data_IF_670563161224
#
_entry.id   IF_670563161224
#
_cell.length_a   1.000
_cell.length_b   1.000
_cell.length_c   1.000
_cell.angle_alpha   90.00
_cell.angle_beta   90.00
_cell.angle_gamma   90.00
#
_symmetry.space_group_name_H-M   'P 1'
#
loop_
_entity.id
_entity.type
_entity.pdbx_description
1 polymer ?
#
# COMPACT_ATOMS: atom_id res chain seq x y z
N UNK A 1 35.25 -17.57 28.67
CA UNK A 1 35.04 -18.01 27.91
C UNK A 1 34.85 -18.01 27.83
N UNK A 2 35.26 -17.43 28.00
CA UNK A 2 34.67 -17.59 27.20
C UNK A 2 34.71 -16.94 27.23
N UNK A 3 34.69 -17.57 27.41
CA UNK A 3 34.49 -17.45 26.91
C UNK A 3 34.63 -17.07 26.28
N UNK A 4 33.95 -17.49 26.24
CA UNK A 4 33.86 -17.25 25.35
C UNK A 4 33.54 -17.11 25.01
N UNK A 5 33.34 -17.33 24.97
CA UNK A 5 32.54 -17.19 24.42
C UNK A 5 32.49 -16.77 24.33
N UNK A 6 32.68 -16.50 24.03
CA UNK A 6 32.04 -16.08 23.41
C UNK A 6 31.72 -16.32 22.00
N UNK A 7 31.18 -16.29 21.46
CA UNK A 7 30.98 -16.81 20.32
C UNK A 7 29.85 -16.22 19.99
N UNK A 8 28.94 -16.49 18.96
CA UNK A 8 27.68 -16.46 18.00
C UNK A 8 27.12 -14.94 18.48
N UNK A 9 27.73 -14.62 19.18
CA UNK A 9 26.70 -13.42 20.08
C UNK A 9 26.80 -12.44 18.85
N UNK A 10 27.77 -12.33 17.93
CA UNK A 10 28.00 -11.50 16.75
C UNK A 10 27.10 -11.42 15.72
N UNK A 11 25.96 -12.42 15.84
CA UNK A 11 24.93 -12.16 14.72
C UNK A 11 23.75 -11.75 15.40
N UNK A 12 23.61 -11.64 16.16
CA UNK A 12 22.19 -10.81 17.07
C UNK A 12 22.46 -9.36 16.37
N UNK A 13 23.78 -8.72 16.51
CA UNK A 13 23.92 -7.58 16.32
C UNK A 13 23.60 -7.32 14.90
N UNK A 14 23.30 -8.02 13.91
CA UNK A 14 23.41 -7.63 12.48
C UNK A 14 21.55 -7.71 12.40
N UNK A 15 20.99 -8.75 13.10
CA UNK A 15 19.70 -8.40 13.53
C UNK A 15 18.71 -7.14 13.52
N UNK A 16 19.67 -6.07 14.09
CA UNK A 16 19.51 -5.24 14.68
C UNK A 16 19.18 -3.92 13.50
N UNK A 17 19.94 -4.12 13.09
CA UNK A 17 19.86 -3.14 12.28
C UNK A 17 19.05 -3.45 10.69
N UNK A 18 18.44 -4.42 10.76
CA UNK A 18 17.60 -4.58 9.96
C UNK A 18 15.79 -4.35 10.20
N UNK A 19 15.91 -3.96 11.48
CA UNK A 19 14.97 -3.83 12.37
C UNK A 19 14.48 -2.11 11.15
N UNK A 20 12.69 -2.23 11.27
CA UNK A 20 12.02 -1.34 10.60
C UNK A 20 11.86 -0.23 11.50
N UNK A 21 11.79 1.16 11.47
CA UNK A 21 11.61 1.91 12.06
C UNK A 21 9.76 2.29 12.52
N UNK A 22 9.62 2.30 13.69
CA UNK A 22 8.32 2.67 14.34
C UNK A 22 7.91 3.92 14.23
N UNK A 23 7.11 3.87 13.62
CA UNK A 23 6.25 5.85 12.87
C UNK A 23 4.69 5.58 13.99
N UNK A 24 4.17 6.76 14.19
CA UNK A 24 2.72 6.44 14.45
C UNK A 24 2.01 6.42 13.72
N UNK A 25 0.94 5.96 13.90
CA UNK A 25 0.15 5.66 13.01
C UNK A 25 -0.90 7.13 13.19
N UNK A 26 -1.55 7.79 12.14
CA UNK A 26 -2.50 8.55 12.29
C UNK A 26 -3.57 8.30 12.45
N UNK A 27 -4.95 8.93 13.06
CA UNK A 27 -6.29 9.24 12.92
C UNK A 27 -6.54 9.79 11.75
N UNK A 28 -7.01 8.84 10.88
CA UNK A 28 -7.56 9.41 9.36
C UNK A 28 -9.18 9.06 9.34
N UNK A 29 -10.03 8.89 10.00
CA UNK A 29 -11.41 8.41 10.09
C UNK A 29 -12.13 10.14 9.91
N UNK A 30 -12.92 10.39 9.72
CA UNK A 30 -13.49 11.51 9.61
C UNK A 30 -12.99 12.43 8.38
N UNK A 31 -11.88 11.93 7.59
CA UNK A 31 -11.22 12.84 6.61
C UNK A 31 -11.87 12.13 5.23
N UNK A 32 -11.66 12.80 4.21
CA UNK A 32 -11.36 12.20 3.03
C UNK A 32 -10.75 10.94 2.45
N UNK A 33 -10.88 10.38 1.71
CA UNK A 33 -9.90 9.26 0.86
C UNK A 33 -8.37 9.66 0.59
N UNK A 34 -8.26 11.08 0.13
CA UNK A 34 -7.31 11.47 -0.85
C UNK A 34 -6.76 12.03 0.82
N UNK A 35 -7.44 12.59 1.45
CA UNK A 35 -6.50 13.32 3.23
C UNK A 35 -5.99 11.91 3.55
N UNK A 36 -7.01 11.04 3.78
CA UNK A 36 -6.59 9.73 4.48
C UNK A 36 -4.98 9.12 3.95
N UNK A 37 -5.37 8.89 2.27
CA UNK A 37 -4.11 8.49 2.15
C UNK A 37 -2.88 9.02 2.16
N UNK A 38 -2.82 10.68 2.04
CA UNK A 38 -1.41 11.29 1.97
C UNK A 38 -1.26 11.50 3.34
N UNK A 39 -1.86 11.32 4.34
CA UNK A 39 -1.63 11.55 5.61
C UNK A 39 -0.82 10.24 6.02
N UNK A 40 -1.28 8.76 5.49
CA UNK A 40 -0.68 7.76 5.88
C UNK A 40 0.47 7.62 5.16
N UNK A 41 0.69 8.23 3.90
CA UNK A 41 1.86 8.09 3.26
C UNK A 41 3.34 8.53 3.70
N UNK A 42 2.61 10.19 4.19
CA UNK A 42 3.78 10.89 4.98
C UNK A 42 4.15 10.72 6.38
N UNK A 43 3.43 9.53 7.10
CA UNK A 43 3.63 8.56 8.18
C UNK A 43 4.39 7.37 7.72
N UNK A 44 4.96 7.16 6.23
CA UNK A 44 5.40 6.04 6.22
C UNK A 44 4.58 4.73 6.43
N UNK A 45 3.42 5.06 6.11
CA UNK A 45 2.64 3.61 6.00
C UNK A 45 1.84 3.59 4.66
N UNK A 46 1.21 2.08 4.46
CA UNK A 46 0.73 2.17 3.16
C UNK A 46 -0.98 1.67 3.54
N UNK A 47 -1.54 1.63 2.84
CA UNK A 47 -3.22 1.28 2.92
C UNK A 47 -3.24 -0.05 2.22
N UNK A 48 -3.65 -1.12 3.04
CA UNK A 48 -3.83 -2.48 3.07
C UNK A 48 -4.96 -2.52 2.91
N UNK A 49 -6.20 -2.04 2.55
CA UNK A 49 -7.38 -2.20 2.18
C UNK A 49 -8.01 -1.30 2.78
N UNK A 50 -8.99 -1.04 1.10
CA UNK A 50 -9.71 -0.03 1.36
C UNK A 50 -11.48 -1.23 1.24
N UNK A 51 -12.30 -0.79 2.35
CA UNK A 51 -13.70 -1.54 2.14
C UNK A 51 -14.72 -0.82 2.22
N UNK A 52 -15.73 -0.79 1.27
CA UNK A 52 -16.65 0.55 0.94
C UNK A 52 -17.79 -0.04 2.27
N UNK A 53 -18.85 1.15 2.66
CA UNK A 53 -19.84 0.37 3.08
C UNK A 53 -20.82 1.41 2.68
N UNK A 54 -22.36 1.35 2.80
CA UNK A 54 -22.94 2.42 2.51
C UNK A 54 -23.05 3.34 3.81
N UNK A 55 -22.67 4.75 3.25
CA UNK A 55 -23.01 5.75 3.69
C UNK A 55 -23.13 6.95 3.29
N UNK A 56 -23.84 7.90 3.92
CA UNK A 56 -24.36 9.40 3.27
C UNK A 56 -22.70 10.25 3.37
N UNK A 57 -21.51 9.58 3.65
CA UNK A 57 -20.64 10.32 3.87
C UNK A 57 -19.32 9.36 2.52
N UNK A 58 -19.98 9.96 1.45
CA UNK A 58 -19.33 9.08 0.20
C UNK A 58 -17.66 9.48 0.31
N UNK A 59 -16.71 8.81 -0.47
CA UNK A 59 -15.62 9.05 -0.14
C UNK A 59 -14.77 9.37 1.14
N UNK A 60 -15.35 9.38 2.46
CA UNK A 60 -14.90 9.47 3.43
C UNK A 60 -14.29 8.67 4.65
N UNK A 61 -13.32 8.47 5.22
CA UNK A 61 -12.52 7.14 5.71
C UNK A 61 -13.95 6.93 7.32
N UNK A 62 -14.71 5.94 6.91
CA UNK A 62 -15.71 5.85 8.78
C UNK A 62 -15.23 4.96 9.65
N UNK A 63 -14.07 4.18 9.52
CA UNK A 63 -13.21 3.52 10.51
C UNK A 63 -11.78 2.93 9.48
N UNK A 64 -11.21 3.13 10.89
CA UNK A 64 -9.53 2.66 10.47
C UNK A 64 -9.09 1.69 11.60
N UNK A 65 -8.37 0.65 11.23
CA UNK A 65 -7.42 -0.19 11.59
C UNK A 65 -6.06 -0.20 11.40
N UNK A 66 -5.51 -0.78 12.05
CA UNK A 66 -4.09 -1.06 11.85
C UNK A 66 -3.35 -2.57 12.47
N UNK A 67 -3.22 -3.63 11.62
CA UNK A 67 -2.96 -4.84 12.29
C UNK A 67 -4.30 -5.34 13.05
N UNK A 68 -5.17 -4.87 12.45
CA UNK A 68 -6.57 -5.79 13.27
C UNK A 68 -7.04 -4.87 14.25
N UNK A 69 -6.36 -4.11 14.74
CA UNK A 69 -6.99 -3.37 16.02
C UNK A 69 -7.40 -1.98 15.44
N UNK A 70 -8.26 -1.18 16.01
CA UNK A 70 -8.92 0.05 15.49
C UNK A 70 -8.20 1.06 16.16
N UNK A 71 -7.95 2.19 15.28
CA UNK A 71 -7.51 3.44 15.35
C UNK A 71 -8.81 4.71 15.89
N UNK A 72 -8.53 5.29 17.02
CA UNK A 72 -9.37 5.55 17.64
C UNK A 72 -8.67 7.22 17.89
N UNK A 73 -9.06 8.24 18.40
CA UNK A 73 -8.45 9.61 18.21
C UNK A 73 -7.86 9.65 19.95
N UNK A 74 -8.11 8.52 20.78
CA UNK A 74 -7.04 8.45 21.93
C UNK A 74 -6.18 7.53 21.98
N UNK A 75 -6.15 6.70 21.01
CA UNK A 75 -5.20 5.64 20.77
C UNK A 75 -3.71 6.31 20.12
N UNK A 76 -2.87 5.81 21.26
CA UNK A 76 -1.62 6.46 20.36
C UNK A 76 -0.94 5.34 19.73
N UNK A 77 -1.21 4.56 18.62
CA UNK A 77 -0.66 3.45 17.97
C UNK A 77 0.47 3.71 17.16
N UNK A 78 1.28 2.97 17.27
CA UNK A 78 2.63 2.57 16.58
C UNK A 78 2.74 2.12 16.08
N UNK A 79 3.48 1.59 14.73
CA UNK A 79 3.90 0.57 13.48
C UNK A 79 4.61 0.82 12.91
N UNK A 80 5.51 -0.31 12.01
CA UNK A 80 6.19 -0.21 11.39
C UNK A 80 6.26 0.26 10.27
N UNK A 81 7.46 1.21 9.71
CA UNK A 81 7.01 1.52 8.68
C UNK A 81 6.72 0.87 7.71
N UNK A 82 5.85 1.19 6.62
CA UNK A 82 5.49 0.06 5.40
C UNK A 82 4.27 -0.96 5.84
N UNK A 83 4.33 -0.69 7.08
CA UNK A 83 2.70 -1.49 7.55
C UNK A 83 1.26 -0.47 6.85
N UNK A 84 0.34 -1.95 6.56
CA UNK A 84 -0.96 -1.71 6.06
C UNK A 84 -1.79 -1.01 6.83
N UNK A 85 -2.72 0.05 6.78
CA UNK A 85 -3.97 0.32 7.31
C UNK A 85 -5.17 0.01 6.51
N UNK A 86 -5.97 -0.61 7.42
CA UNK A 86 -7.45 -1.06 6.65
C UNK A 86 -8.04 0.08 7.15
N UNK A 87 -8.86 0.82 6.01
CA UNK A 87 -9.78 2.15 5.55
C UNK A 87 -11.25 1.31 5.40
N UNK A 88 -12.40 2.07 5.80
CA UNK A 88 -13.58 1.48 5.69
C UNK A 88 -14.08 3.37 5.47
N UNK A 89 -14.86 2.88 4.23
CA UNK A 89 -15.01 4.12 3.46
C UNK A 89 -16.37 3.84 3.06
N UNK A 90 -16.91 5.31 2.93
CA UNK A 90 -18.63 5.56 2.53
C UNK A 90 -18.42 5.22 1.17
N UNK A 91 -19.49 5.09 1.02
CA UNK A 91 -19.94 4.99 -0.67
C UNK A 91 -21.74 5.37 -0.75
N UNK A 92 -22.20 6.35 -1.19
CA UNK A 92 -23.69 6.06 -1.51
C UNK A 92 -24.33 4.71 -1.99
N UNK A 93 -25.40 4.35 -1.23
CA UNK A 93 -26.40 2.78 -1.52
C UNK A 93 -25.21 1.99 -1.80
N UNK A 94 -24.08 1.90 -1.12
CA UNK A 94 -23.13 0.60 -0.53
C UNK A 94 -22.40 0.46 -1.87
N UNK A 95 -22.39 0.76 -3.36
CA UNK A 95 -21.41 0.28 -4.36
C UNK A 95 -21.61 1.66 -5.11
N UNK A 96 -20.43 1.61 -5.93
CA UNK A 96 -20.09 2.61 -6.97
C UNK A 96 -19.03 1.92 -7.68
N UNK A 97 -18.86 2.59 -8.86
CA UNK A 97 -17.88 2.41 -9.73
C UNK A 97 -16.45 3.91 -10.01
N UNK A 98 -15.38 3.52 -10.63
CA UNK A 98 -14.75 3.99 -10.86
C UNK A 98 -13.68 3.71 -11.66
N UNK A 99 -12.93 4.50 -12.61
CA UNK A 99 -11.85 4.23 -14.11
C UNK A 99 -10.84 3.65 -13.28
N UNK A 100 -10.10 2.25 -13.78
CA UNK A 100 -9.27 2.16 -13.49
C UNK A 100 -7.81 2.85 -14.57
N UNK A 101 -7.37 3.60 -13.57
CA UNK A 101 -5.93 4.59 -14.06
C UNK A 101 -5.14 3.77 -14.52
N UNK A 102 -3.84 4.46 -15.62
CA UNK A 102 -3.11 4.02 -16.58
C UNK A 102 -1.79 3.97 -15.66
N UNK A 103 -1.44 2.61 -15.04
CA UNK A 103 0.05 2.77 -14.71
C UNK A 103 1.34 2.09 -15.13
N UNK A 104 1.14 1.72 -16.13
CA UNK A 104 2.47 0.88 -16.98
C UNK A 104 2.87 2.29 -17.25
N UNK A 105 4.25 1.88 -16.84
CA UNK A 105 5.46 3.24 -16.78
C UNK A 105 5.80 3.41 -15.18
N UNK A 106 4.80 3.33 -14.50
CA UNK A 106 5.07 3.73 -13.05
C UNK A 106 5.83 2.79 -12.65
N UNK A 107 6.59 3.43 -11.23
CA UNK A 107 7.15 2.66 -10.24
C UNK A 107 6.08 1.98 -8.91
N UNK A 108 6.16 1.14 -8.82
CA UNK A 108 5.14 1.01 -7.90
C UNK A 108 4.38 1.59 -6.41
N UNK A 109 5.27 2.14 -6.04
CA UNK A 109 4.71 2.80 -5.25
C UNK A 109 3.56 4.20 -5.70
N UNK A 110 4.49 4.77 -6.89
CA UNK A 110 3.42 5.86 -7.26
C UNK A 110 1.63 5.07 -8.05
N UNK A 111 2.16 3.47 -8.57
CA UNK A 111 1.00 2.94 -9.06
C UNK A 111 0.24 2.76 -8.09
N UNK A 112 0.57 2.26 -6.41
CA UNK A 112 -0.38 1.95 -5.35
C UNK A 112 -0.96 3.14 -4.95
N UNK A 113 -0.43 4.27 -5.25
CA UNK A 113 -0.80 5.79 -4.63
C UNK A 113 -2.19 5.67 -5.48
N UNK A 114 -1.64 5.66 -6.50
CA UNK A 114 -2.89 5.92 -8.18
C UNK A 114 -4.29 4.76 -7.69
N UNK A 115 -3.89 4.01 -7.43
CA UNK A 115 -5.24 2.90 -7.07
C UNK A 115 -5.82 3.78 -5.99
N UNK A 116 -5.23 3.89 -4.59
CA UNK A 116 -5.99 4.44 -3.44
C UNK A 116 -6.14 5.32 -4.02
N UNK A 117 -6.14 6.56 -4.66
CA UNK A 117 -6.84 7.73 -4.81
C UNK A 117 -8.16 7.43 -5.42
N UNK A 118 -8.24 6.37 -6.44
CA UNK A 118 -9.61 5.89 -7.30
C UNK A 118 -10.44 5.10 -6.36
N UNK A 119 -9.86 4.84 -5.14
CA UNK A 119 -10.88 3.82 -4.67
C UNK A 119 -10.70 2.48 -4.87
N UNK A 120 -9.60 2.17 -5.54
CA UNK A 120 -8.89 0.58 -6.27
C UNK A 120 -7.91 -0.06 -5.02
N UNK A 121 -7.98 -0.85 -4.76
CA UNK A 121 -7.22 -1.66 -4.21
C UNK A 121 -6.03 -2.20 -4.92
N UNK A 122 -4.68 -2.66 -4.09
CA UNK A 122 -3.54 -3.36 -5.18
C UNK A 122 -3.86 -4.63 -4.68
N UNK A 123 -4.14 -5.74 -5.64
CA UNK A 123 -4.29 -7.00 -5.89
C UNK A 123 -2.78 -7.48 -5.77
N UNK A 124 -2.34 -8.17 -6.46
CA UNK A 124 -1.33 -9.31 -6.97
C UNK A 124 -0.58 -8.34 -7.39
N UNK A 125 0.71 -8.43 -6.84
CA UNK A 125 2.12 -7.92 -6.91
C UNK A 125 3.52 -9.04 -7.84
N UNK A 126 3.40 -9.24 -9.10
CA UNK A 126 5.03 -9.99 -9.52
C UNK A 126 5.35 -9.01 -10.14
N UNK A 127 6.64 -9.73 -10.07
CA UNK A 127 8.25 -9.32 -10.45
C UNK A 127 8.76 -10.14 -11.63
N UNK A 128 8.95 -9.51 -12.82
CA UNK A 128 9.80 -10.72 -13.38
C UNK A 128 11.00 -10.80 -12.90
N UNK A 129 11.39 -12.42 -13.46
CA UNK A 129 12.70 -12.67 -13.44
C UNK A 129 13.94 -11.62 -13.27
N UNK A 130 14.82 -11.98 -11.92
CA UNK A 130 15.92 -10.98 -12.48
C UNK A 130 15.89 -9.66 -10.96
N UNK A 131 14.39 -9.62 -10.71
CA UNK A 131 14.30 -8.74 -9.81
C UNK A 131 14.67 -9.39 -8.71
N UNK A 132 15.43 -8.47 -7.62
CA UNK A 132 15.84 -8.61 -6.37
C UNK A 132 15.64 -7.49 -5.17
N UNK A 133 15.55 -7.80 -4.21
CA UNK A 133 15.44 -6.83 -3.12
C UNK A 133 16.11 -5.02 -3.55
N UNK A 134 17.53 -5.47 -3.90
CA UNK A 134 18.04 -4.54 -4.37
C UNK A 134 18.01 -3.83 -5.60
N UNK A 135 17.24 -3.97 -6.36
CA UNK A 135 17.01 -3.41 -7.43
C UNK A 135 15.63 -3.25 -8.08
N UNK A 136 14.63 -3.43 -7.03
CA UNK A 136 12.87 -3.87 -6.73
C UNK A 136 12.75 -2.26 -7.23
N UNK A 137 13.64 -1.02 -6.67
CA UNK A 137 13.10 0.17 -7.14
C UNK A 137 12.99 0.39 -8.33
N UNK A 138 13.42 -0.30 -8.72
CA UNK A 138 13.58 0.47 -10.55
C UNK A 138 13.07 -0.21 -11.26
N UNK A 139 12.15 -0.87 -10.52
CA UNK A 139 11.00 -1.61 -11.96
C UNK A 139 9.73 -0.44 -12.46
N UNK A 140 9.19 -0.91 -12.84
CA UNK A 140 8.35 -0.57 -13.60
C UNK A 140 7.14 -0.80 -13.99
N UNK A 141 5.94 -0.78 -13.45
CA UNK A 141 4.69 -1.64 -14.03
C UNK A 141 4.57 -1.68 -15.62
N UNK A 142 4.19 -2.73 -16.08
CA UNK A 142 4.34 -3.00 -17.27
C UNK A 142 3.24 -3.81 -17.54
N UNK A 143 2.50 -4.52 -17.05
CA UNK A 143 1.26 -5.29 -17.27
C UNK A 143 0.04 -4.82 -15.96
N UNK A 144 -1.28 -4.77 -15.93
CA UNK A 144 -2.32 -4.51 -15.13
C UNK A 144 -3.08 -5.18 -15.32
N UNK A 145 -4.25 -5.38 -14.98
CA UNK A 145 -4.75 -6.32 -14.96
C UNK A 145 -6.48 -5.93 -13.63
N UNK A 146 -7.83 -5.31 -13.63
CA UNK A 146 -7.83 -4.83 -15.46
C UNK A 146 -7.09 -3.89 -15.96
N UNK A 147 -7.26 -3.52 -17.32
CA UNK A 147 -6.38 -2.80 -17.96
C UNK A 147 -7.25 -0.95 -18.11
N UNK A 148 -6.30 -0.47 -18.30
CA UNK A 148 -6.58 1.18 -17.84
C UNK A 148 -8.01 1.68 -18.72
N UNK A 149 -8.86 2.78 -18.16
CA UNK A 149 -9.80 3.15 -18.39
C UNK A 149 -11.25 2.45 -18.69
N UNK A 150 -10.92 1.29 -18.15
CA UNK A 150 -12.55 0.47 -17.56
C UNK A 150 -12.55 0.54 -16.53
N UNK A 151 -14.10 0.83 -16.79
CA UNK A 151 -15.02 0.54 -15.34
C UNK A 151 -14.17 -0.37 -14.41
N UNK A 152 -14.87 -0.39 -12.86
CA UNK A 152 -14.63 -1.40 -11.41
C UNK A 152 -15.18 -0.31 -10.91
N UNK A 153 -15.67 -1.57 -10.05
CA UNK A 153 -16.29 -1.39 -8.84
C UNK A 153 -15.67 -0.76 -7.65
N UNK A 154 -16.12 -0.29 -6.88
CA UNK A 154 -15.25 0.24 -5.97
C UNK A 154 -14.94 -0.52 -4.94
N UNK A 155 -13.20 -0.56 -4.23
CA UNK A 155 -12.93 -1.63 -3.81
C UNK A 155 -12.55 -2.56 -4.53
N UNK A 156 -12.19 -2.66 -6.13
CA UNK A 156 -11.89 -3.79 -6.75
C UNK A 156 -9.79 -3.86 -6.44
N UNK A 157 -9.43 -4.59 -6.73
CA UNK A 157 -8.36 -5.08 -6.68
C UNK A 157 -7.40 -5.25 -8.53
N UNK A 158 -6.61 -4.73 -8.54
CA UNK A 158 -5.77 -4.52 -9.43
C UNK A 158 -4.47 -5.17 -9.68
N UNK A 159 -4.64 -6.03 -10.35
CA UNK A 159 -2.69 -6.95 -10.17
C UNK A 159 -1.94 -6.22 -10.97
N UNK A 160 -0.88 -6.27 -10.59
CA UNK A 160 0.37 -5.50 -11.33
C UNK A 160 1.62 -6.39 -11.89
N UNK A 161 2.61 -6.06 -12.61
CA UNK A 161 3.09 -6.63 -12.98
C UNK A 161 4.69 -5.80 -13.12
N UNK A 162 5.28 -6.36 -12.98
CA UNK A 162 6.72 -4.99 -12.93
C UNK A 162 8.05 -5.37 -13.63
N UNK A 163 8.66 -5.03 -13.93
CA UNK A 163 10.08 -5.32 -15.16
C UNK A 163 10.77 -4.37 -15.00
N UNK A 164 11.71 -4.57 -15.54
CA UNK A 164 13.29 -3.89 -15.03
C UNK A 164 13.30 -3.63 -16.75
N UNK A 165 13.08 -4.27 -17.75
CA UNK A 165 13.52 -4.12 -18.80
C UNK A 165 12.59 -2.81 -19.77
N UNK A 166 12.90 -2.41 -20.30
CA UNK A 166 12.35 -1.11 -21.12
C UNK A 166 11.87 -1.38 -22.26
N UNK A 167 12.45 -2.32 -22.63
CA UNK A 167 11.48 -2.86 -24.20
C UNK A 167 10.23 -3.56 -24.29
N UNK A 168 10.29 -4.64 -22.67
CA UNK A 168 8.51 -4.80 -22.28
C UNK A 168 8.00 -3.47 -21.92
N UNK A 169 8.02 -2.51 -21.46
CA UNK A 169 7.91 -1.28 -21.12
C UNK A 169 6.83 -0.28 -22.49
N UNK A 170 7.87 -0.56 -23.38
CA UNK A 170 7.40 0.17 -24.70
C UNK A 170 6.66 -0.49 -25.36
N UNK A 171 6.85 -1.97 -25.06
CA UNK A 171 5.32 -3.06 -26.05
C UNK A 171 4.20 -2.60 -25.30
N UNK A 172 4.46 -2.16 -24.17
CA UNK A 172 3.10 -2.21 -23.15
C UNK A 172 2.47 -0.98 -22.92
N UNK A 173 2.89 0.07 -23.58
CA UNK A 173 2.97 1.76 -23.40
C UNK A 173 1.75 2.06 -24.00
#
# INVERSE_FOLDING_TARGET
GGVEVKPGRTVYITINSFRQKMVPVPYVAGRSLRQAKNMLEIAGLEIAELIYRPDMATNYVLEEYCEGKPVTPTTRMEAEMGSGVTLYVGVEDGYGTTIVPRLVGLPLAQAKGRLWELGLNVGRVDFDEGVNLLNQKDTRVYIQTPGAERSAALGSRVDLRLTLDEKKLARYR
#
